data_IF_779557206641
#
_entry.id   IF_779557206641
#
_cell.length_a   1.000
_cell.length_b   1.000
_cell.length_c   1.000
_cell.angle_alpha   90.00
_cell.angle_beta   90.00
_cell.angle_gamma   90.00
#
_symmetry.space_group_name_H-M   'P 1'
#
loop_
_entity.id
_entity.type
_entity.pdbx_description
1 polymer ?
#
# COMPACT_ATOMS: atom_id res chain seq x y z
N UNK A 1 7.59 -15.78 10.97
CA UNK A 1 7.51 -16.50 10.40
C UNK A 1 7.80 -15.64 8.99
N UNK A 2 8.23 -15.47 8.44
CA UNK A 2 8.84 -15.41 7.49
C UNK A 2 8.31 -14.57 6.39
N UNK A 3 7.52 -13.32 7.26
CA UNK A 3 7.38 -12.76 6.45
C UNK A 3 7.86 -11.94 5.88
N UNK A 4 9.07 -11.61 5.64
CA UNK A 4 9.85 -11.45 4.47
C UNK A 4 9.65 -11.53 3.27
N UNK A 5 8.94 -12.51 2.81
CA UNK A 5 7.88 -12.76 1.42
C UNK A 5 7.38 -12.09 1.32
N UNK A 6 6.22 -10.97 2.09
CA UNK A 6 5.60 -10.33 2.13
C UNK A 6 5.57 -9.24 0.86
N UNK A 7 7.06 -8.84 1.30
CA UNK A 7 7.35 -7.46 0.43
C UNK A 7 7.63 -7.80 -0.74
N UNK A 8 7.65 -8.76 -1.73
CA UNK A 8 7.63 -8.84 -2.76
C UNK A 8 6.55 -9.30 -3.50
N UNK A 9 5.10 -9.41 -3.31
CA UNK A 9 4.48 -9.31 -4.06
C UNK A 9 3.76 -8.01 -4.12
N UNK A 10 4.30 -6.91 -4.01
CA UNK A 10 3.89 -6.01 -4.89
C UNK A 10 4.24 -6.25 -6.27
N UNK A 11 3.20 -6.40 -7.05
CA UNK A 11 3.82 -6.07 -8.34
C UNK A 11 3.97 -4.77 -9.02
N UNK A 12 4.78 -4.59 -9.51
CA UNK A 12 4.75 -3.32 -10.32
C UNK A 12 3.76 -2.75 -10.81
N UNK A 13 2.33 -3.45 -10.92
CA UNK A 13 1.14 -2.35 -11.32
C UNK A 13 0.55 -2.00 -9.42
N UNK A 14 0.75 -2.74 -8.29
CA UNK A 14 0.83 -2.17 -7.67
C UNK A 14 1.70 -1.03 -6.79
N UNK A 15 3.15 -0.99 -7.05
CA UNK A 15 3.82 -0.44 -6.53
C UNK A 15 3.36 1.00 -7.92
N UNK A 16 3.39 0.90 -9.15
CA UNK A 16 2.38 2.32 -9.77
C UNK A 16 1.55 2.71 -9.04
N UNK A 17 0.57 2.12 -8.58
CA UNK A 17 -0.82 2.78 -7.68
C UNK A 17 -0.03 3.60 -6.55
N UNK A 18 0.65 3.12 -6.16
CA UNK A 18 0.69 3.56 -5.07
C UNK A 18 1.87 5.20 -5.24
N UNK A 19 2.74 4.87 -6.16
CA UNK A 19 3.72 5.81 -6.17
C UNK A 19 2.62 7.37 -6.64
N UNK A 20 1.51 6.50 -7.92
CA UNK A 20 0.47 7.65 -8.16
C UNK A 20 -0.20 8.45 -7.43
N UNK A 21 -0.70 7.12 -6.40
CA UNK A 21 -1.24 7.97 -5.29
C UNK A 21 -0.76 9.10 -4.07
N UNK A 22 0.67 8.90 -3.88
CA UNK A 22 1.44 9.93 -3.15
C UNK A 22 1.81 10.99 -4.26
N UNK A 23 1.81 10.82 -5.42
CA UNK A 23 2.41 11.72 -6.51
C UNK A 23 0.78 12.67 -6.47
N UNK A 24 -0.20 12.01 -6.13
CA UNK A 24 -1.41 12.69 -5.83
C UNK A 24 -2.12 14.04 -5.03
N UNK A 25 -1.18 13.85 -4.36
CA UNK A 25 -1.38 14.61 -3.20
C UNK A 25 -2.23 14.03 -2.23
N UNK A 26 -3.08 13.02 -2.35
CA UNK A 26 -3.78 12.34 -1.44
C UNK A 26 -3.11 11.63 -0.29
N UNK A 27 -1.83 11.47 -0.15
CA UNK A 27 -1.37 10.70 0.74
C UNK A 27 0.04 11.04 0.85
N UNK A 28 0.69 11.17 1.84
CA UNK A 28 2.07 11.86 1.95
C UNK A 28 3.10 11.30 1.60
N UNK A 29 2.96 9.76 1.65
CA UNK A 29 3.97 9.12 1.26
C UNK A 29 3.59 7.41 1.27
N UNK A 30 4.23 6.44 1.45
CA UNK A 30 3.95 4.79 0.56
C UNK A 30 3.05 4.82 1.82
N UNK A 31 4.01 5.27 3.01
CA UNK A 31 3.30 4.09 4.44
C UNK A 31 1.85 4.51 4.30
N UNK A 32 1.70 5.58 3.96
CA UNK A 32 0.24 6.56 4.57
C UNK A 32 -0.83 5.38 3.43
N UNK A 33 -0.36 5.62 2.34
CA UNK A 33 -1.04 4.56 1.18
C UNK A 33 -1.51 3.11 1.81
N UNK A 34 -0.61 2.48 2.28
CA UNK A 34 -0.26 1.02 2.82
C UNK A 34 -1.26 1.06 3.95
N UNK A 35 -1.62 1.65 4.99
CA UNK A 35 -2.08 1.86 6.32
C UNK A 35 -3.45 2.39 6.08
N UNK A 36 -3.76 3.19 5.24
CA UNK A 36 -5.46 3.64 4.49
C UNK A 36 -5.86 1.94 4.06
N UNK A 37 -5.01 1.30 3.11
CA UNK A 37 -5.84 0.17 2.61
C UNK A 37 -5.86 -0.75 3.66
N UNK A 38 -5.36 -1.01 4.39
CA UNK A 38 -5.33 -2.11 5.27
C UNK A 38 -6.68 -1.76 6.79
N UNK A 39 -6.56 -0.20 6.80
CA UNK A 39 -7.46 0.35 7.46
C UNK A 39 -8.86 -0.60 7.13
N UNK A 40 -8.98 0.12 5.61
CA UNK A 40 -10.01 -0.14 5.10
C UNK A 40 -10.76 -1.55 4.96
N UNK A 41 -9.68 -2.47 4.86
CA UNK A 41 -9.46 -4.01 4.89
C UNK A 41 -10.35 -4.09 6.24
N UNK A 42 -9.74 -3.62 7.35
CA UNK A 42 -10.25 -4.14 8.81
C UNK A 42 -11.57 -3.89 9.19
N UNK A 43 -11.76 -2.70 8.49
CA UNK A 43 -13.09 -2.05 8.50
C UNK A 43 -14.66 -3.25 7.26
N UNK A 44 -13.88 -3.82 6.45
CA UNK A 44 -14.77 -4.83 5.80
C UNK A 44 -14.76 -6.27 6.87
N UNK A 45 -14.14 -6.55 7.64
CA UNK A 45 -14.03 -7.82 8.54
C UNK A 45 -14.75 -7.71 9.36
#
# INVERSE_FOLDING_TARGET
MKMKTKNISLTEHYSELVDTLVASGRYKNASEVVREGLRLLEQRT
#
